data_IF_443504809406
#
_entry.id   IF_443504809406
#
_cell.length_a   1.000
_cell.length_b   1.000
_cell.length_c   1.000
_cell.angle_alpha   90.00
_cell.angle_beta   90.00
_cell.angle_gamma   90.00
#
_symmetry.space_group_name_H-M   'P 1'
#
loop_
_entity.id
_entity.type
_entity.pdbx_description
1 polymer ?
#
# COMPACT_ATOMS: atom_id res chain seq x y z
N UNK A 1 -46.24 27.42 37.25
CA UNK A 1 -45.69 25.78 36.57
C UNK A 1 -46.11 25.84 35.37
N UNK A 2 -45.18 27.02 34.24
CA UNK A 2 -44.89 27.07 33.24
C UNK A 2 -43.72 27.77 32.09
N UNK A 3 -42.93 27.83 33.36
CA UNK A 3 -41.37 28.23 32.36
C UNK A 3 -40.98 27.45 32.63
N UNK A 4 -40.49 26.61 33.47
CA UNK A 4 -39.83 25.11 33.57
C UNK A 4 -39.57 24.26 32.45
N UNK A 5 -40.82 23.83 31.80
CA UNK A 5 -41.14 22.89 30.81
C UNK A 5 -40.60 23.66 29.66
N UNK A 6 -41.09 24.96 29.28
CA UNK A 6 -40.50 25.70 28.14
C UNK A 6 -39.13 25.74 27.55
N UNK A 7 -38.15 25.62 28.85
CA UNK A 7 -36.34 25.85 29.07
C UNK A 7 -36.14 24.22 28.59
N UNK A 8 -36.85 22.87 28.92
CA UNK A 8 -36.20 21.58 28.29
C UNK A 8 -36.40 21.74 26.96
N UNK A 9 -37.21 22.27 26.23
CA UNK A 9 -37.58 22.15 24.70
C UNK A 9 -36.82 22.92 24.24
N UNK A 10 -36.33 24.40 24.49
CA UNK A 10 -35.47 24.90 24.03
C UNK A 10 -34.11 24.19 23.99
N UNK A 11 -33.59 23.87 25.13
CA UNK A 11 -32.39 22.96 24.98
C UNK A 11 -31.99 21.88 24.46
N UNK A 12 -33.35 21.09 24.44
CA UNK A 12 -33.52 19.57 23.75
C UNK A 12 -33.15 20.27 22.45
N UNK A 13 -33.77 21.36 21.60
CA UNK A 13 -34.28 21.60 20.41
C UNK A 13 -32.37 22.15 19.77
N UNK A 14 -31.76 22.86 21.01
CA UNK A 14 -30.09 23.20 20.66
C UNK A 14 -29.40 22.17 20.51
N UNK A 15 -29.50 21.14 21.51
CA UNK A 15 -28.62 19.52 21.16
C UNK A 15 -29.16 18.86 19.69
N UNK A 16 -30.60 18.77 19.04
CA UNK A 16 -30.80 18.04 18.03
C UNK A 16 -29.63 19.00 17.28
N UNK A 17 -29.83 19.94 16.82
CA UNK A 17 -29.13 21.17 15.47
C UNK A 17 -27.48 21.12 15.57
N UNK A 18 -27.32 20.59 16.93
CA UNK A 18 -25.58 20.28 16.97
C UNK A 18 -25.17 18.56 16.36
N UNK A 19 -26.58 18.14 16.23
CA UNK A 19 -26.53 16.74 16.02
C UNK A 19 -26.65 16.82 14.75
N UNK A 20 -26.82 17.84 14.04
CA UNK A 20 -27.28 17.45 12.55
C UNK A 20 -26.05 18.21 11.38
N UNK A 21 -24.72 18.35 12.45
CA UNK A 21 -23.51 18.73 11.93
C UNK A 21 -22.75 17.72 11.21
N UNK A 22 -23.42 17.03 10.87
CA UNK A 22 -22.39 15.96 9.81
C UNK A 22 -22.84 16.11 8.54
N UNK A 23 -22.19 17.05 8.11
CA UNK A 23 -22.52 17.58 6.58
C UNK A 23 -21.33 16.40 5.92
N UNK A 24 -21.46 15.76 5.73
CA UNK A 24 -21.54 14.72 4.25
C UNK A 24 -20.79 15.48 3.52
N UNK A 25 -19.64 16.16 3.71
CA UNK A 25 -18.94 17.33 2.59
C UNK A 25 -18.39 16.54 1.79
N UNK A 26 -19.27 16.19 0.26
CA UNK A 26 -18.93 15.38 -0.71
C UNK A 26 -17.89 16.24 -1.38
N UNK A 27 -16.37 16.25 -0.65
CA UNK A 27 -15.63 16.98 -1.38
C UNK A 27 -14.83 15.87 -2.51
N UNK A 28 -14.89 15.82 -3.57
CA UNK A 28 -14.64 14.96 -5.08
C UNK A 28 -12.81 15.45 -4.75
N UNK A 29 -12.73 14.07 -4.72
CA UNK A 29 -11.03 14.03 -4.61
C UNK A 29 -10.14 14.54 -5.70
N UNK A 30 -9.42 15.00 -5.59
CA UNK A 30 -8.52 15.91 -6.35
C UNK A 30 -7.73 14.77 -7.14
N UNK A 31 -7.37 15.16 -8.24
CA UNK A 31 -7.02 14.22 -9.40
C UNK A 31 -5.51 13.83 -8.80
N UNK A 32 -4.85 14.36 -8.08
CA UNK A 32 -3.49 13.68 -7.60
C UNK A 32 -3.90 12.35 -6.32
N UNK A 33 -5.19 13.01 -5.52
CA UNK A 33 -5.57 12.12 -4.76
C UNK A 33 -5.95 10.38 -4.91
N UNK A 34 -6.64 11.07 -6.24
CA UNK A 34 -7.43 9.39 -6.86
C UNK A 34 -6.02 8.75 -7.40
N UNK A 35 -4.90 9.21 -8.08
CA UNK A 35 -3.99 8.38 -8.61
C UNK A 35 -3.30 7.76 -7.36
N UNK A 36 -3.07 8.66 -6.10
CA UNK A 36 -2.24 7.76 -5.36
C UNK A 36 -3.03 6.94 -4.74
N UNK A 37 -4.19 6.53 -4.37
CA UNK A 37 -5.51 5.93 -4.54
C UNK A 37 -5.04 4.76 -5.33
N UNK A 38 -5.48 4.99 -6.75
CA UNK A 38 -5.06 3.71 -7.71
C UNK A 38 -3.67 3.26 -7.60
N UNK A 39 -2.40 3.86 -7.67
CA UNK A 39 -1.57 3.43 -7.01
C UNK A 39 -1.55 2.67 -6.16
N UNK A 40 -2.13 2.95 -4.97
CA UNK A 40 -1.85 1.86 -3.61
C UNK A 40 -2.72 0.58 -3.74
N UNK A 41 -3.91 0.53 -4.52
CA UNK A 41 -4.91 -0.24 -5.00
C UNK A 41 -4.00 -1.25 -6.18
N UNK A 42 -3.01 -0.66 -7.15
CA UNK A 42 -2.17 -1.61 -7.51
C UNK A 42 -1.03 -2.01 -6.57
N UNK A 43 -0.22 -1.71 -5.88
CA UNK A 43 0.44 -2.04 -4.81
C UNK A 43 0.07 -2.99 -4.50
N UNK A 44 -1.56 -2.89 -3.68
CA UNK A 44 -2.04 -4.32 -3.32
C UNK A 44 -2.40 -5.49 -4.21
N UNK A 45 -2.76 -4.75 -4.97
CA UNK A 45 -3.02 -6.38 -6.30
C UNK A 45 -1.72 -6.96 -6.67
N UNK A 46 -0.74 -6.43 -6.66
CA UNK A 46 0.44 -7.23 -7.31
C UNK A 46 1.11 -7.66 -5.62
N UNK A 47 1.06 -7.32 -4.88
CA UNK A 47 1.05 -8.05 -3.42
C UNK A 47 0.26 -9.06 -3.29
N UNK A 48 -1.10 -9.25 -3.49
CA UNK A 48 -2.29 -10.35 -3.73
C UNK A 48 -1.40 -11.12 -4.40
N UNK A 49 -1.25 -11.11 -5.79
CA UNK A 49 -1.14 -11.78 -6.90
C UNK A 49 0.40 -12.23 -6.73
N UNK A 50 1.55 -11.71 -5.92
CA UNK A 50 2.75 -12.13 -5.91
C UNK A 50 2.63 -13.83 -4.56
N UNK A 51 1.81 -13.46 -3.80
CA UNK A 51 1.33 -14.14 -2.89
C UNK A 51 0.75 -15.23 -3.15
N UNK A 52 -0.22 -15.22 -3.75
CA UNK A 52 -0.75 -16.13 -4.57
C UNK A 52 -0.86 -17.05 -5.93
N UNK A 53 0.82 -16.70 -6.49
CA UNK A 53 1.41 -16.55 -7.69
C UNK A 53 0.77 -16.16 -9.01
N UNK A 54 -0.19 -15.17 -8.72
CA UNK A 54 -0.88 -15.15 -9.95
C UNK A 54 -0.21 -14.60 -10.66
N UNK A 55 0.19 -15.53 -12.07
CA UNK A 55 1.53 -14.59 -13.15
C UNK A 55 0.36 -13.51 -14.17
N UNK A 56 -0.66 -13.79 -14.34
CA UNK A 56 -1.60 -13.06 -15.03
C UNK A 56 -2.17 -11.61 -14.18
N UNK A 57 -2.33 -11.43 -13.35
CA UNK A 57 -2.14 -10.20 -12.34
C UNK A 57 -1.19 -9.51 -12.35
N UNK A 58 0.18 -10.22 -11.74
CA UNK A 58 1.51 -9.80 -12.67
C UNK A 58 1.78 -9.13 -13.56
N UNK A 59 1.35 -9.60 -14.93
CA UNK A 59 1.28 -8.77 -16.11
C UNK A 59 1.07 -7.71 -16.47
N UNK A 60 -0.55 -7.74 -15.70
CA UNK A 60 -1.59 -6.99 -16.33
C UNK A 60 -0.99 -5.45 -15.00
N UNK A 61 -0.68 -5.40 -14.39
CA UNK A 61 -0.47 -4.50 -12.79
C UNK A 61 1.23 -3.91 -13.40
N UNK A 62 2.27 -5.04 -13.76
CA UNK A 62 3.37 -4.61 -13.95
C UNK A 62 3.93 -4.18 -15.51
N UNK A 63 5.23 -3.59 -15.62
CA UNK A 63 5.91 -3.76 -16.42
C UNK A 63 6.18 -5.03 -17.45
N UNK A 64 6.49 -5.39 -18.20
CA UNK A 64 6.30 -6.73 -19.17
C UNK A 64 7.95 -7.00 -18.10
N UNK A 65 8.85 -6.52 -18.26
CA UNK A 65 10.58 -7.28 -17.65
C UNK A 65 10.27 -7.18 -16.47
N UNK A 66 9.58 -6.27 -15.60
CA UNK A 66 9.69 -6.20 -13.63
C UNK A 66 8.44 -7.59 -13.51
N UNK A 67 7.82 -7.62 -14.65
CA UNK A 67 6.97 -8.95 -14.44
C UNK A 67 7.93 -10.10 -14.53
N UNK A 68 7.85 -10.67 -15.44
CA UNK A 68 8.65 -11.59 -15.87
C UNK A 68 10.24 -11.67 -14.80
N UNK A 69 10.58 -10.94 -14.41
CA UNK A 69 11.65 -11.38 -13.69
C UNK A 69 11.28 -11.25 -11.64
N UNK A 70 9.88 -10.44 -11.43
CA UNK A 70 9.07 -10.99 -10.52
C UNK A 70 8.49 -12.22 -10.53
N UNK A 71 7.58 -12.87 -11.66
CA UNK A 71 7.48 -14.39 -12.42
C UNK A 71 8.63 -15.57 -12.10
N UNK A 72 9.63 -15.35 -12.51
CA UNK A 72 10.79 -16.09 -12.31
C UNK A 72 11.45 -16.65 -10.57
N UNK A 73 11.31 -15.34 -9.87
CA UNK A 73 11.12 -15.64 -8.48
C UNK A 73 10.17 -15.95 -7.88
N UNK A 74 9.22 -16.36 -8.09
CA UNK A 74 8.07 -17.33 -7.24
C UNK A 74 8.24 -18.74 -6.87
N UNK A 75 9.85 -18.82 -6.42
CA UNK A 75 9.91 -20.36 -6.12
C UNK A 75 10.09 -20.48 -4.47
N UNK A 76 8.58 -19.92 -3.75
CA UNK A 76 8.40 -20.57 -2.80
C UNK A 76 7.36 -21.30 -2.44
N UNK A 77 6.75 -21.82 -1.49
CA UNK A 77 5.45 -22.49 -0.82
C UNK A 77 4.84 -21.32 -0.77
N UNK A 78 4.75 -20.83 0.02
CA UNK A 78 3.84 -19.34 0.48
C UNK A 78 4.74 -18.18 0.89
N UNK A 79 4.33 -17.16 0.73
CA UNK A 79 4.86 -16.01 1.46
C UNK A 79 3.97 -14.99 2.23
N UNK A 80 3.77 -14.39 2.54
CA UNK A 80 2.94 -13.38 3.26
C UNK A 80 4.16 -11.86 3.37
N UNK A 81 3.51 -10.66 2.73
CA UNK A 81 4.16 -9.65 2.71
C UNK A 81 3.41 -8.59 3.51
N UNK A 82 3.49 -7.02 3.83
CA UNK A 82 3.28 -6.23 4.14
C UNK A 82 3.78 -5.02 3.56
N UNK A 83 3.17 -4.05 3.05
CA UNK A 83 3.55 -3.15 2.39
C UNK A 83 2.99 -1.74 2.90
N UNK A 84 3.24 -1.09 3.36
CA UNK A 84 2.83 0.17 3.89
C UNK A 84 2.98 1.63 3.73
N UNK A 85 2.31 2.15 3.10
CA UNK A 85 3.25 3.34 2.11
C UNK A 85 3.40 4.94 3.26
N UNK A 86 4.63 5.31 2.77
CA UNK A 86 4.29 6.92 3.60
C UNK A 86 4.49 7.40 2.84
N UNK A 87 4.73 7.92 1.74
CA UNK A 87 5.26 9.28 0.68
C UNK A 87 4.72 8.83 -0.49
N UNK A 88 3.86 9.97 -1.16
CA UNK A 88 3.46 9.97 -2.28
C UNK A 88 4.49 10.81 -3.23
N UNK A 89 4.96 11.01 -4.76
CA UNK A 89 5.40 12.07 -5.19
C UNK A 89 4.75 12.19 -6.08
N UNK A 90 3.95 12.15 -7.29
CA UNK A 90 3.78 12.89 -8.37
C UNK A 90 4.43 13.92 -9.13
N UNK A 91 5.19 13.50 -9.99
CA UNK A 91 4.85 14.32 -11.18
C UNK A 91 4.18 14.33 -12.71
N UNK A 92 4.87 14.83 -13.91
CA UNK A 92 4.13 14.60 -14.84
C UNK A 92 3.79 13.71 -15.68
N UNK A 93 5.15 12.98 -15.30
CA UNK A 93 5.03 11.33 -16.10
C UNK A 93 4.70 9.91 -15.34
N UNK A 94 5.40 10.66 -13.84
CA UNK A 94 5.40 9.48 -12.64
C UNK A 94 4.44 9.17 -11.40
N UNK A 95 3.90 8.20 -11.12
CA UNK A 95 3.86 8.46 -9.50
C UNK A 95 4.65 7.57 -8.72
N UNK A 96 5.14 7.86 -7.55
CA UNK A 96 6.37 6.94 -6.49
C UNK A 96 5.89 6.89 -5.71
N UNK A 97 5.31 5.72 -5.40
CA UNK A 97 4.99 5.47 -3.36
C UNK A 97 6.52 5.16 -2.97
N UNK A 98 6.94 5.71 -2.10
CA UNK A 98 7.68 5.50 -0.95
C UNK A 98 6.64 4.50 -0.11
N UNK A 99 7.32 3.10 0.14
CA UNK A 99 6.62 2.32 1.49
C UNK A 99 8.05 1.92 2.15
N UNK A 100 7.10 1.75 3.93
CA UNK A 100 8.28 0.49 4.45
C UNK A 100 7.58 -1.05 4.07
N UNK A 101 8.30 -1.78 3.99
CA UNK A 101 7.66 -3.47 4.08
C UNK A 101 8.52 -4.48 4.77
N UNK A 102 7.60 -5.36 5.08
CA UNK A 102 7.98 -6.55 5.57
C UNK A 102 7.67 -7.79 4.94
N UNK A 103 8.29 -9.08 4.48
CA UNK A 103 8.02 -10.42 4.68
C UNK A 103 8.58 -11.25 5.39
N UNK A 104 7.85 -12.53 4.79
CA UNK A 104 8.17 -13.70 5.25
C UNK A 104 7.52 -14.84 3.72
N UNK A 105 8.58 -15.96 3.52
CA UNK A 105 8.59 -16.67 2.79
C UNK A 105 8.74 -18.72 3.64
N UNK A 106 7.95 -19.42 3.26
CA UNK A 106 8.30 -20.89 3.24
C UNK A 106 8.83 -21.18 2.24
N UNK A 107 9.82 -22.19 2.22
CA UNK A 107 10.10 -22.94 1.41
C UNK A 107 9.85 -24.40 1.75
N UNK A 108 10.38 -25.14 0.43
CA UNK A 108 9.69 -27.01 0.67
C UNK A 108 10.67 -27.55 1.50
N UNK A 109 11.51 -26.72 2.63
CA UNK A 109 12.52 -27.68 3.81
C UNK A 109 11.94 -27.26 4.79
N UNK A 110 10.98 -26.86 5.43
CA UNK A 110 10.11 -25.99 6.90
C UNK A 110 11.45 -24.76 6.78
N UNK A 111 12.02 -24.53 6.07
CA UNK A 111 12.95 -22.62 6.10
C UNK A 111 12.23 -22.23 6.16
N UNK A 112 11.58 -21.27 6.90
CA UNK A 112 11.18 -19.66 6.82
C UNK A 112 12.33 -19.08 6.52
N UNK A 113 11.99 -17.61 5.48
CA UNK A 113 13.06 -16.44 5.04
C UNK A 113 12.14 -15.31 5.72
N UNK A 114 12.39 -14.06 6.58
CA UNK A 114 12.12 -12.93 6.82
C UNK A 114 13.09 -12.03 6.28
N UNK A 115 12.59 -10.55 5.71
CA UNK A 115 13.36 -9.80 5.68
C UNK A 115 12.53 -8.44 5.46
N UNK A 116 12.91 -7.31 5.18
CA UNK A 116 12.15 -5.88 5.46
C UNK A 116 12.86 -4.82 4.66
N UNK A 117 12.45 -4.25 4.42
CA UNK A 117 13.43 -2.95 3.73
C UNK A 117 12.50 -1.64 3.85
N UNK A 118 12.57 -0.95 2.46
CA UNK A 118 12.45 0.93 2.32
C UNK A 118 12.25 0.47 0.79
N UNK A 119 11.61 0.89 -0.28
CA UNK A 119 10.93 0.69 -1.41
C UNK A 119 10.47 2.22 -2.16
N UNK A 120 10.25 2.08 -3.34
CA UNK A 120 9.91 3.66 -4.10
C UNK A 120 9.19 2.65 -5.41
N UNK A 121 7.64 2.47 -5.14
CA UNK A 121 7.28 1.96 -6.21
C UNK A 121 7.18 2.97 -7.22
N UNK A 122 7.48 2.47 -8.62
CA UNK A 122 7.42 3.62 -9.80
C UNK A 122 6.30 3.69 -10.56
N UNK A 123 5.54 3.96 -10.55
CA UNK A 123 4.22 4.22 -11.39
C UNK A 123 4.20 4.97 -12.91
N UNK A 124 4.30 4.30 -13.92
CA UNK A 124 3.76 5.50 -15.33
C UNK A 124 2.84 5.90 -15.03
N UNK A 125 2.21 7.33 -15.52
CA UNK A 125 1.28 7.82 -15.10
C UNK A 125 -0.15 8.05 -15.74
N UNK A 126 -0.08 7.35 -16.98
CA UNK A 126 -0.92 7.43 -18.21
C UNK A 126 -1.33 5.27 -18.01
N UNK A 127 -0.19 5.56 -17.86
CA UNK A 127 -0.94 3.46 -18.18
C UNK A 127 -1.18 3.21 -16.34
N UNK A 128 -0.94 3.59 -15.78
CA UNK A 128 -1.05 3.14 -14.02
C UNK A 128 0.07 1.72 -13.80
N UNK A 129 0.74 1.56 -14.71
CA UNK A 129 1.47 0.34 -15.22
C UNK A 129 2.92 0.70 -13.21
N UNK A 130 2.82 -0.38 -12.80
CA UNK A 130 4.61 -0.43 -12.01
C UNK A 130 5.30 -0.79 -13.21
N UNK A 131 6.49 0.32 -13.23
CA UNK A 131 7.45 0.10 -14.12
C UNK A 131 8.27 0.20 -13.45
N UNK A 132 8.91 0.21 -12.13
CA UNK A 132 10.26 0.02 -11.31
C UNK A 132 9.91 0.11 -9.92
N UNK A 133 10.97 -0.35 -9.37
CA UNK A 133 10.90 -0.83 -7.68
C UNK A 133 12.56 0.13 -7.69
N UNK A 134 13.19 0.68 -6.66
CA UNK A 134 13.82 1.56 -6.08
C UNK A 134 14.35 1.10 -4.79
N UNK A 135 15.69 0.62 -4.39
CA UNK A 135 15.93 0.27 -3.18
C UNK A 135 15.36 -1.40 -2.78
N UNK A 136 14.80 -2.00 -1.76
CA UNK A 136 15.20 -2.72 -1.56
C UNK A 136 13.87 -3.60 -1.98
N UNK A 137 13.78 -4.39 -2.77
CA UNK A 137 12.96 -4.65 -3.57
C UNK A 137 11.51 -5.99 -3.29
N UNK A 138 11.20 -5.96 -2.47
CA UNK A 138 9.70 -6.84 -1.93
C UNK A 138 9.24 -8.11 -2.17
N UNK A 139 9.23 -8.07 -3.71
CA UNK A 139 9.48 -9.32 -4.37
C UNK A 139 10.37 -10.73 -4.75
N UNK A 140 11.69 -9.84 -4.39
CA UNK A 140 12.42 -10.58 -4.31
C UNK A 140 12.67 -12.02 -2.98
N UNK A 141 12.52 -12.90 -3.34
CA UNK A 141 12.95 -13.96 -2.18
C UNK A 141 13.98 -13.97 -1.61
N UNK A 142 14.68 -13.42 -0.71
CA UNK A 142 16.16 -13.21 -0.17
C UNK A 142 16.67 -14.28 -0.30
N UNK A 143 17.86 -14.48 -0.01
CA UNK A 143 18.82 -15.54 0.16
C UNK A 143 19.53 -15.75 1.28
N UNK A 144 19.43 -16.98 1.96
CA UNK A 144 19.91 -16.78 3.56
C UNK A 144 21.24 -16.03 4.03
N UNK A 145 22.53 -15.00 2.91
CA UNK A 145 22.98 -14.60 3.59
C UNK A 145 22.61 -12.76 3.81
N UNK A 146 21.78 -12.48 3.09
CA UNK A 146 20.66 -11.32 3.97
C UNK A 146 20.44 -11.42 4.92
N UNK A 147 20.56 -12.90 5.64
CA UNK A 147 19.83 -13.17 7.43
C UNK A 147 21.52 -12.76 8.38
N UNK A 148 22.42 -13.11 7.54
CA UNK A 148 23.76 -12.88 8.35
C UNK A 148 24.30 -11.57 8.43
N UNK A 149 23.94 -10.42 7.01
CA UNK A 149 24.25 -8.92 7.22
C UNK A 149 22.68 -8.61 7.27
N UNK A 150 21.85 -7.86 8.38
CA UNK A 150 20.77 -7.10 8.52
C UNK A 150 21.57 -5.69 7.71
N UNK A 151 20.97 -5.03 6.76
CA UNK A 151 21.33 -3.66 6.80
C UNK A 151 21.57 -3.12 8.04
N UNK A 152 22.71 -1.91 7.83
CA UNK A 152 23.07 -1.31 8.61
C UNK A 152 21.93 0.20 9.18
N UNK A 153 21.27 0.02 10.46
CA UNK A 153 20.50 1.01 10.91
C UNK A 153 21.01 2.40 10.30
N UNK A 154 20.98 3.20 9.39
CA UNK A 154 21.09 4.12 9.21
C UNK A 154 20.86 5.19 10.48
N UNK A 155 21.39 5.35 10.92
CA UNK A 155 21.39 6.60 12.34
C UNK A 155 21.41 7.72 11.46
N UNK A 156 20.19 8.30 11.66
CA UNK A 156 20.45 9.65 11.23
C UNK A 156 20.60 10.93 12.56
#
# INVERSE_FOLDING_TARGET
MQAMMKINYVLLLLIIVMCLGCTDKNIKPSADSRSATEAFNIIEAVRTAYEEKDKAALQNHMDSLLAEHTIKGLLFKKAGLTITPRMVTITDESIKVNAVWSGSWWLTKDKSLENRGVADFVFHKASMKLIKIDGDNPFIVPSEENRRNPLPVMQN
#
